data_IF_390023557674
#
_entry.id   IF_390023557674
#
_cell.length_a   1.000
_cell.length_b   1.000
_cell.length_c   1.000
_cell.angle_alpha   90.00
_cell.angle_beta   90.00
_cell.angle_gamma   90.00
#
_symmetry.space_group_name_H-M   'P 1'
#
loop_
_entity.id
_entity.type
_entity.pdbx_description
1 polymer ?
#
# COMPACT_ATOMS: atom_id res chain seq x y z
N UNK A 1 -1.41 -3.50 -18.86
CA UNK A 1 -1.53 -2.53 -19.91
C UNK A 1 -1.01 -1.27 -19.55
N UNK A 2 -0.99 -1.24 -18.51
CA UNK A 2 0.21 0.27 -18.07
C UNK A 2 1.94 0.39 -19.08
N UNK A 3 2.22 -0.94 -19.15
CA UNK A 3 3.91 -0.89 -19.61
C UNK A 3 3.34 -1.34 -21.49
N UNK A 4 2.26 -1.72 -21.77
CA UNK A 4 1.60 -1.55 -23.19
C UNK A 4 2.26 -3.09 -23.94
N UNK A 5 2.62 -3.79 -23.40
CA UNK A 5 2.85 -4.96 -23.76
C UNK A 5 1.60 -5.56 -24.30
N UNK A 6 0.35 -5.58 -23.76
CA UNK A 6 -1.03 -5.93 -24.07
C UNK A 6 -1.72 -4.27 -24.46
N UNK A 7 -2.11 -4.41 -25.55
CA UNK A 7 -2.85 -3.44 -26.08
C UNK A 7 -4.02 -3.66 -25.33
N UNK A 8 -4.66 -1.99 -24.78
CA UNK A 8 -6.37 -2.33 -24.62
C UNK A 8 -7.09 -2.47 -26.03
N UNK A 9 -8.07 -3.03 -25.01
CA UNK A 9 -8.97 -3.27 -26.21
C UNK A 9 -9.72 -1.59 -26.78
N UNK A 10 -10.23 -1.31 -25.68
CA UNK A 10 -10.59 0.09 -25.68
C UNK A 10 -9.73 1.26 -24.61
N UNK A 11 -9.93 2.66 -24.89
CA UNK A 11 -9.36 3.57 -23.97
C UNK A 11 -8.14 3.99 -24.62
N UNK A 12 -7.12 4.94 -24.10
CA UNK A 12 -5.87 5.13 -24.04
C UNK A 12 -5.19 5.07 -22.65
N UNK A 13 -4.12 4.80 -22.98
CA UNK A 13 -3.11 4.17 -21.92
C UNK A 13 -1.76 5.82 -22.20
N UNK A 14 -1.92 7.02 -21.24
CA UNK A 14 -0.62 7.76 -21.40
C UNK A 14 -0.02 7.85 -20.05
N UNK A 15 1.37 8.00 -20.63
CA UNK A 15 2.77 8.08 -19.61
C UNK A 15 3.31 9.30 -19.66
N UNK A 16 3.12 10.39 -19.00
CA UNK A 16 4.51 10.93 -18.81
C UNK A 16 3.74 11.76 -19.72
N UNK A 17 2.60 12.09 -19.82
CA UNK A 17 2.54 12.91 -21.08
C UNK A 17 1.62 12.32 -22.51
N UNK A 18 2.78 11.47 -22.95
CA UNK A 18 2.65 10.25 -23.80
C UNK A 18 1.19 9.69 -23.79
N UNK A 19 0.95 9.09 -25.08
CA UNK A 19 -0.18 8.19 -25.13
C UNK A 19 0.29 7.17 -25.92
N UNK A 20 0.61 5.95 -25.40
CA UNK A 20 1.62 4.91 -25.80
C UNK A 20 0.54 4.44 -26.85
N UNK A 21 -0.42 4.27 -27.46
CA UNK A 21 -1.08 3.89 -28.19
C UNK A 21 -0.95 4.57 -29.86
N UNK A 22 -0.43 5.79 -29.33
CA UNK A 22 -0.04 6.58 -30.94
C UNK A 22 1.36 6.57 -31.22
N UNK A 23 2.41 6.03 -30.67
CA UNK A 23 3.72 6.06 -30.36
C UNK A 23 4.25 5.21 -31.69
N UNK A 24 5.23 5.14 -32.06
CA UNK A 24 5.60 4.66 -33.15
C UNK A 24 6.29 3.17 -32.50
N UNK A 25 6.57 1.70 -32.78
CA UNK A 25 7.57 0.53 -31.72
C UNK A 25 8.50 1.36 -31.62
N UNK A 26 9.29 2.20 -31.89
CA UNK A 26 10.64 2.71 -31.73
C UNK A 26 10.58 4.03 -30.50
N UNK A 27 9.38 4.33 -30.31
CA UNK A 27 9.49 5.46 -29.50
C UNK A 27 8.67 4.67 -28.30
N UNK A 28 7.64 3.80 -28.31
CA UNK A 28 7.10 2.59 -27.45
C UNK A 28 8.07 1.87 -26.72
N UNK A 29 9.02 1.74 -27.07
CA UNK A 29 10.63 0.98 -26.54
C UNK A 29 11.35 2.03 -25.87
N UNK A 30 11.09 2.98 -26.15
CA UNK A 30 12.14 4.06 -25.48
C UNK A 30 11.32 4.76 -24.26
N UNK A 31 9.45 4.99 -24.44
CA UNK A 31 9.21 4.89 -23.28
C UNK A 31 8.99 4.21 -22.28
N UNK A 32 9.31 2.70 -22.48
CA UNK A 32 9.43 1.44 -21.43
C UNK A 32 10.53 1.52 -20.70
N UNK A 33 11.71 2.35 -21.43
CA UNK A 33 12.88 2.39 -20.91
C UNK A 33 12.74 3.53 -19.48
N UNK A 34 11.81 4.17 -19.36
CA UNK A 34 11.16 5.43 -18.76
C UNK A 34 10.38 4.69 -17.28
N UNK A 35 9.98 3.04 -17.73
CA UNK A 35 9.45 2.22 -16.38
C UNK A 35 10.29 1.16 -15.66
N UNK A 36 10.29 1.43 -14.72
CA UNK A 36 11.10 -0.07 -14.36
C UNK A 36 9.77 -1.16 -13.83
N UNK A 37 10.39 -2.06 -13.62
CA UNK A 37 9.35 -3.15 -13.36
C UNK A 37 9.92 -4.15 -12.29
N UNK A 38 9.36 -4.02 -10.74
CA UNK A 38 9.54 -5.37 -10.19
C UNK A 38 8.65 -6.47 -10.06
N UNK A 39 8.84 -7.93 -10.38
CA UNK A 39 8.22 -8.82 -10.23
C UNK A 39 8.30 -9.57 -8.93
N UNK A 40 7.00 -10.33 -9.23
CA UNK A 40 6.54 -11.38 -8.01
C UNK A 40 7.83 -11.78 -7.79
N UNK A 41 8.61 -13.16 -8.25
CA UNK A 41 9.45 -13.42 -8.16
C UNK A 41 10.26 -13.00 -9.22
N UNK A 42 11.65 -12.12 -8.11
CA UNK A 42 12.52 -11.62 -8.59
C UNK A 42 13.07 -11.81 -9.68
N UNK A 43 13.16 -12.68 -10.54
CA UNK A 43 13.33 -12.78 -11.79
C UNK A 43 15.21 -12.31 -12.34
N UNK A 44 15.97 -12.77 -11.57
CA UNK A 44 17.32 -12.43 -11.78
C UNK A 44 17.72 -13.29 -12.76
N UNK A 45 18.84 -13.15 -13.36
CA UNK A 45 19.46 -13.68 -14.18
C UNK A 45 20.15 -14.70 -13.28
N UNK A 46 20.39 -16.36 -13.10
CA UNK A 46 20.87 -17.06 -12.50
C UNK A 46 22.19 -17.33 -12.69
N UNK A 47 22.73 -16.84 -13.73
CA UNK A 47 24.44 -16.79 -13.95
C UNK A 47 24.77 -15.37 -14.19
N UNK A 48 24.21 -14.72 -13.56
CA UNK A 48 24.71 -13.26 -13.94
C UNK A 48 24.76 -12.72 -12.57
N UNK A 49 26.24 -12.44 -11.66
CA UNK A 49 26.21 -11.79 -10.16
C UNK A 49 25.43 -10.26 -9.97
N UNK A 50 25.42 -10.00 -8.81
CA UNK A 50 23.97 -8.73 -8.47
C UNK A 50 24.84 -8.01 -9.67
N UNK A 51 25.47 -7.53 -9.26
CA UNK A 51 26.28 -5.86 -10.32
C UNK A 51 25.74 -6.69 -12.03
N UNK A 52 26.10 -7.52 -12.44
CA UNK A 52 25.86 -7.91 -13.70
C UNK A 52 24.14 -7.52 -14.01
N UNK A 53 23.67 -8.42 -13.00
CA UNK A 53 21.68 -8.24 -13.22
C UNK A 53 21.52 -6.57 -13.51
N UNK A 54 22.16 -5.82 -12.57
CA UNK A 54 21.77 -4.23 -12.68
C UNK A 54 22.53 -4.06 -13.99
N UNK A 55 23.32 -4.36 -14.28
CA UNK A 55 23.98 -3.68 -15.67
C UNK A 55 23.26 -4.17 -16.82
N UNK A 56 22.48 -5.27 -16.79
CA UNK A 56 21.71 -5.59 -17.73
C UNK A 56 21.21 -4.77 -18.53
N UNK A 57 20.27 -4.02 -18.11
CA UNK A 57 18.99 -2.87 -18.33
C UNK A 57 19.86 -2.23 -19.34
N UNK A 58 21.22 -1.61 -18.60
CA UNK A 58 21.88 -0.58 -19.37
C UNK A 58 22.68 -1.30 -20.29
N UNK A 59 22.88 -2.57 -20.34
CA UNK A 59 23.60 -3.28 -21.75
C UNK A 59 22.94 -3.25 -23.00
N UNK A 60 21.46 -3.59 -22.89
CA UNK A 60 21.04 -3.54 -23.96
C UNK A 60 20.40 -2.18 -24.24
N UNK A 61 20.48 -1.05 -23.28
CA UNK A 61 20.00 0.07 -23.71
C UNK A 61 21.68 1.07 -24.42
N UNK A 62 22.80 -0.10 -24.88
CA UNK A 62 24.17 0.78 -25.50
C UNK A 62 25.23 1.55 -24.88
N UNK A 63 24.69 1.45 -23.15
CA UNK A 63 25.39 2.04 -22.36
C UNK A 63 26.84 1.69 -21.93
N UNK A 64 27.79 2.18 -22.11
CA UNK A 64 29.07 1.73 -21.97
C UNK A 64 29.61 0.71 -20.61
N UNK A 65 30.50 -0.33 -20.67
CA UNK A 65 30.32 -1.16 -19.86
C UNK A 65 30.72 -0.39 -18.62
N UNK A 66 31.55 0.85 -19.16
CA UNK A 66 32.46 1.26 -17.66
C UNK A 66 31.04 2.62 -16.82
N UNK A 67 30.18 2.95 -17.41
CA UNK A 67 29.16 4.16 -17.31
C UNK A 67 27.67 2.99 -16.51
N UNK A 68 27.61 1.49 -17.00
CA UNK A 68 27.00 0.87 -16.49
C UNK A 68 27.33 0.09 -15.35
N UNK A 69 28.43 -0.32 -15.44
CA UNK A 69 29.41 -0.88 -14.45
C UNK A 69 29.20 0.34 -12.64
N UNK A 70 29.69 1.22 -13.11
CA UNK A 70 29.27 2.51 -12.44
C UNK A 70 28.29 3.42 -11.69
N UNK A 71 27.51 3.47 -12.64
CA UNK A 71 25.74 3.26 -12.28
C UNK A 71 25.59 2.01 -11.10
N UNK A 72 25.83 0.82 -11.66
CA UNK A 72 25.31 -0.37 -11.00
C UNK A 72 25.98 -0.56 -10.03
N UNK A 73 27.17 0.04 -9.50
CA UNK A 73 27.95 0.16 -7.63
C UNK A 73 26.69 1.42 -7.19
N UNK A 74 26.69 2.65 -7.98
CA UNK A 74 25.68 3.37 -6.94
C UNK A 74 24.42 2.87 -7.00
N UNK A 75 23.85 2.25 -7.37
CA UNK A 75 22.75 1.31 -7.12
C UNK A 75 22.60 0.25 -5.87
N UNK A 76 23.70 -0.48 -6.04
CA UNK A 76 24.13 -1.53 -4.98
C UNK A 76 24.39 -0.77 -3.37
N UNK A 77 25.15 0.60 -3.45
CA UNK A 77 24.96 1.37 -2.08
C UNK A 77 23.38 1.82 -1.92
N UNK A 78 22.69 2.53 -2.87
CA UNK A 78 21.26 2.51 -2.67
C UNK A 78 20.37 1.73 -1.49
N UNK A 79 21.06 0.42 -2.30
CA UNK A 79 19.86 -0.39 -1.95
C UNK A 79 20.39 -1.06 -0.42
N UNK A 80 22.03 -0.95 0.05
CA UNK A 80 22.68 -1.45 1.04
C UNK A 80 23.47 -3.13 0.57
N UNK A 81 23.69 -3.09 -0.46
CA UNK A 81 24.34 -4.48 -0.97
C UNK A 81 25.84 -3.82 -1.92
N UNK A 82 26.28 -3.07 -1.55
CA UNK A 82 27.93 -2.75 -1.92
C UNK A 82 29.07 -4.00 -1.77
N UNK A 83 28.54 -4.67 -0.93
CA UNK A 83 29.80 -5.98 -0.54
C UNK A 83 28.86 -7.08 -1.20
N UNK A 84 27.98 -7.13 -1.81
CA UNK A 84 27.50 -8.11 -2.44
C UNK A 84 27.90 -8.24 -3.96
N UNK A 85 28.09 -6.91 -4.78
CA UNK A 85 28.01 -7.48 -5.82
C UNK A 85 28.61 -8.43 -6.82
N UNK A 86 29.62 -9.45 -6.32
CA UNK A 86 29.80 -10.48 -7.13
C UNK A 86 29.01 -11.66 -6.92
N UNK A 87 28.18 -11.69 -5.80
CA UNK A 87 27.33 -12.77 -5.37
C UNK A 87 26.77 -13.24 -6.41
N UNK A 88 26.27 -14.15 -7.10
CA UNK A 88 25.17 -15.01 -7.07
C UNK A 88 23.55 -14.69 -6.87
N UNK A 89 22.46 -14.77 -7.80
CA UNK A 89 21.39 -14.98 -6.89
C UNK A 89 21.31 -15.86 -5.72
N UNK A 90 21.98 -17.51 -6.27
CA UNK A 90 21.36 -18.40 -5.11
C UNK A 90 22.51 -18.58 -4.20
N UNK A 91 23.36 -17.27 -4.17
CA UNK A 91 24.19 -16.52 -2.67
C UNK A 91 23.63 -15.81 -2.19
N UNK A 92 22.35 -15.66 -2.28
CA UNK A 92 21.75 -14.19 -1.60
C UNK A 92 20.46 -15.18 -0.80
N UNK A 93 19.76 -14.06 0.48
CA UNK A 93 18.76 -14.45 0.56
C UNK A 93 17.69 -13.40 -0.42
N UNK A 94 16.61 -14.18 0.25
CA UNK A 94 15.19 -13.55 -0.47
C UNK A 94 14.96 -11.96 -0.84
N UNK A 95 15.60 -11.22 0.25
CA UNK A 95 15.51 -9.92 0.42
C UNK A 95 16.34 -9.33 0.32
N UNK A 96 17.69 -9.81 0.05
CA UNK A 96 18.98 -9.62 -1.05
C UNK A 96 18.22 -9.48 -2.31
N UNK A 97 17.75 -10.17 -3.10
CA UNK A 97 17.44 -11.01 -4.26
C UNK A 97 16.43 -9.42 -4.55
N UNK A 98 15.89 -9.17 -3.91
CA UNK A 98 14.26 -7.93 -4.01
C UNK A 98 15.38 -6.96 -3.84
N UNK A 99 15.78 -6.49 -3.44
CA UNK A 99 17.19 -5.60 -3.42
C UNK A 99 17.74 -4.98 -4.89
N UNK A 100 18.50 -6.28 -5.00
CA UNK A 100 18.87 -6.53 -6.36
C UNK A 100 17.98 -6.10 -7.66
N UNK A 101 16.67 -6.45 -7.50
CA UNK A 101 15.71 -6.51 -8.31
C UNK A 101 15.32 -4.98 -8.38
N UNK A 102 15.26 -4.54 -7.55
CA UNK A 102 15.09 -3.28 -7.74
C UNK A 102 15.94 -2.32 -7.45
N UNK A 103 16.99 -2.77 -7.54
CA UNK A 103 18.39 -1.71 -8.62
C UNK A 103 18.34 -1.82 -9.84
N UNK A 104 18.12 -2.90 -9.91
CA UNK A 104 18.04 -3.26 -11.40
C UNK A 104 17.07 -2.64 -12.32
N UNK A 105 16.09 -2.85 -11.96
CA UNK A 105 14.69 -1.48 -12.45
C UNK A 105 14.86 0.42 -11.91
N UNK A 106 15.46 0.14 -11.30
CA UNK A 106 15.96 1.56 -11.23
C UNK A 106 17.04 2.34 -12.04
N UNK A 107 17.91 1.02 -12.71
CA UNK A 107 19.13 1.15 -13.49
C UNK A 107 19.01 2.62 -14.63
N UNK A 108 18.01 2.05 -15.46
CA UNK A 108 17.58 3.41 -16.56
C UNK A 108 16.90 4.32 -16.26
N UNK A 109 17.37 5.21 -14.54
CA UNK A 109 16.75 6.47 -14.52
C UNK A 109 15.09 6.25 -14.68
N UNK A 110 14.18 5.13 -14.30
CA UNK A 110 12.71 5.50 -14.71
C UNK A 110 11.90 6.52 -14.07
N UNK A 111 10.82 6.98 -14.82
CA UNK A 111 10.09 8.38 -13.90
C UNK A 111 8.67 7.19 -13.42
N UNK A 112 8.85 5.78 -13.46
CA UNK A 112 7.67 5.18 -12.74
C UNK A 112 8.47 4.01 -12.68
N UNK A 113 8.01 3.49 -11.60
CA UNK A 113 8.34 2.07 -11.01
C UNK A 113 6.97 1.14 -10.66
N UNK A 114 7.10 0.05 -11.42
CA UNK A 114 6.03 -0.62 -11.02
C UNK A 114 6.29 -2.02 -10.23
N UNK A 115 5.45 -2.09 -8.87
CA UNK A 115 6.17 -3.39 -8.18
C UNK A 115 4.54 -4.06 -8.21
N UNK A 116 5.15 -5.76 -9.07
CA UNK A 116 4.04 -6.38 -8.94
C UNK A 116 3.98 -7.50 -8.11
N UNK A 117 3.13 -7.23 -6.57
CA UNK A 117 3.58 -8.27 -5.91
C UNK A 117 4.58 -8.57 -4.96
N UNK A 118 5.58 -7.30 -4.45
CA UNK A 118 6.90 -7.66 -4.37
C UNK A 118 7.26 -7.88 -3.29
N UNK A 119 6.44 -7.87 -2.61
CA UNK A 119 6.50 -8.59 -0.70
C UNK A 119 6.29 -9.64 -0.65
N UNK A 120 5.36 -10.61 -1.64
CA UNK A 120 4.51 -11.70 -1.26
C UNK A 120 5.39 -12.76 -1.42
N UNK A 121 6.76 -12.95 -1.60
CA UNK A 121 7.54 -13.82 -1.23
C UNK A 121 8.41 -14.06 -0.08
N UNK A 122 8.18 -12.82 1.12
CA UNK A 122 9.09 -12.45 1.89
C UNK A 122 8.13 -12.40 3.34
N UNK A 123 9.59 -12.74 4.27
CA UNK A 123 9.08 -12.95 5.49
C UNK A 123 8.57 -11.08 6.54
N UNK A 124 7.59 -10.95 6.61
CA UNK A 124 7.30 -9.61 7.20
C UNK A 124 8.23 -8.47 7.70
N UNK A 125 9.78 -8.79 8.66
CA UNK A 125 10.52 -8.09 8.61
C UNK A 125 11.19 -7.41 7.69
N UNK A 126 11.66 -8.48 6.33
CA UNK A 126 11.94 -8.23 5.04
C UNK A 126 11.15 -7.47 4.55
N UNK A 127 9.80 -7.69 4.36
CA UNK A 127 8.81 -7.20 3.55
C UNK A 127 8.84 -5.40 4.25
N UNK A 128 8.38 -5.22 5.72
CA UNK A 128 9.21 -4.08 6.23
C UNK A 128 9.91 -2.69 5.78
N UNK A 129 11.56 -3.62 5.60
CA UNK A 129 12.50 -3.24 5.60
C UNK A 129 12.52 -2.80 3.46
N UNK A 130 11.74 -3.36 2.74
CA UNK A 130 11.78 -3.34 1.73
C UNK A 130 10.36 -2.23 1.38
N UNK A 131 9.92 -2.01 2.35
CA UNK A 131 8.65 -0.89 1.81
C UNK A 131 9.44 0.51 2.30
N UNK A 132 9.99 0.19 3.54
CA UNK A 132 10.94 1.18 3.73
C UNK A 132 11.98 1.85 2.53
N UNK A 133 12.99 0.74 2.02
CA UNK A 133 13.30 1.27 0.89
C UNK A 133 12.71 1.64 -0.40
N UNK A 134 11.44 1.60 -0.74
CA UNK A 134 10.68 1.97 -1.59
C UNK A 134 9.99 3.66 -1.54
N UNK A 135 9.96 3.39 -0.25
CA UNK A 135 9.25 4.71 0.28
C UNK A 135 10.62 5.77 0.31
N UNK A 136 11.76 5.55 0.59
CA UNK A 136 13.01 6.55 0.75
C UNK A 136 13.43 6.56 -0.67
N UNK A 137 13.33 5.99 -1.77
CA UNK A 137 13.51 5.97 -3.26
C UNK A 137 12.24 6.90 -3.67
N UNK A 138 11.47 6.68 -3.11
CA UNK A 138 10.33 7.14 -3.89
C UNK A 138 10.93 9.17 -3.59
N UNK A 139 10.88 8.88 -1.87
CA UNK A 139 11.18 10.36 -1.61
C UNK A 139 12.43 11.20 -2.13
N UNK A 140 13.37 10.20 -2.47
CA UNK A 140 14.58 10.61 -2.43
C UNK A 140 14.89 10.99 -4.56
N UNK A 141 14.50 9.94 -4.81
CA UNK A 141 14.98 10.29 -6.54
C UNK A 141 13.50 10.78 -7.42
N UNK A 142 12.29 10.80 -6.22
CA UNK A 142 10.88 11.85 -7.03
C UNK A 142 10.24 10.90 -8.21
N UNK A 143 10.30 9.41 -8.07
CA UNK A 143 9.83 8.57 -9.10
C UNK A 143 8.76 8.68 -8.49
N UNK A 144 7.09 8.03 -9.64
CA UNK A 144 5.96 7.34 -9.60
C UNK A 144 6.21 5.92 -9.02
N UNK A 145 5.43 5.58 -7.79
CA UNK A 145 5.75 4.04 -7.34
C UNK A 145 4.00 3.38 -7.55
N UNK A 146 4.04 2.36 -8.27
CA UNK A 146 2.58 2.21 -8.80
C UNK A 146 2.65 0.42 -7.55
N UNK A 147 2.23 0.39 -7.16
CA UNK A 147 2.08 -1.25 -6.21
C UNK A 147 1.13 -2.02 -6.56
N UNK A 148 1.21 -2.98 -7.03
CA UNK A 148 0.14 -3.98 -6.99
C UNK A 148 0.10 -4.94 -6.07
N UNK A 149 -0.90 -5.56 -4.97
CA UNK A 149 -0.84 -6.05 -3.78
C UNK A 149 -2.51 -6.56 -3.41
N UNK A 150 -2.61 -7.38 -2.67
CA UNK A 150 -3.67 -7.65 -1.92
C UNK A 150 -4.06 -7.41 -0.52
N UNK A 151 -2.20 -7.43 -0.26
CA UNK A 151 -1.95 -7.05 1.32
C UNK A 151 -2.52 -5.55 1.52
N UNK A 152 -3.48 -5.49 2.53
CA UNK A 152 -3.39 -3.90 2.84
C UNK A 152 -2.91 -3.37 3.66
N UNK A 153 -1.97 -4.18 4.29
CA UNK A 153 -0.93 -3.52 5.38
C UNK A 153 0.39 -3.25 4.43
N UNK A 154 0.36 -3.85 3.40
CA UNK A 154 1.10 -2.67 2.51
C UNK A 154 1.14 -1.73 1.78
N UNK A 155 -0.50 -0.89 1.42
CA UNK A 155 -1.35 -0.32 0.71
C UNK A 155 -0.96 0.89 2.09
N UNK A 156 -1.13 0.53 3.90
CA UNK A 156 -1.07 1.17 4.53
C UNK A 156 0.94 2.25 4.81
N UNK A 157 1.15 1.00 4.53
CA UNK A 157 2.36 1.38 5.03
C UNK A 157 3.31 2.56 3.69
N UNK A 158 2.81 2.09 2.36
CA UNK A 158 3.47 3.22 1.42
C UNK A 158 2.95 4.06 0.41
N UNK A 159 1.59 3.61 0.42
CA UNK A 159 0.38 4.40 -0.77
C UNK A 159 0.21 5.89 0.00
N UNK A 160 -0.13 6.38 -0.89
CA UNK A 160 -0.83 7.72 -0.72
C UNK A 160 -2.58 7.76 -1.32
N UNK A 161 -2.38 7.12 -2.40
CA UNK A 161 -3.53 6.67 -2.98
C UNK A 161 -3.52 5.20 -3.47
N UNK A 162 -5.24 5.46 -3.33
CA UNK A 162 -5.68 3.59 -3.78
C UNK A 162 -6.84 3.64 -4.77
N UNK A 163 -6.86 2.34 -5.58
CA UNK A 163 -7.42 2.17 -6.32
C UNK A 163 -8.00 0.28 -5.92
N UNK A 164 -9.13 0.53 -5.68
CA UNK A 164 -9.31 -1.06 -5.08
C UNK A 164 -10.30 -1.64 -6.72
N UNK A 165 -9.52 -2.90 -7.29
CA UNK A 165 -10.73 -3.88 -7.93
C UNK A 165 -11.25 -4.82 -7.98
N UNK A 166 -12.51 -5.24 -8.53
CA UNK A 166 -13.30 -5.98 -8.14
C UNK A 166 -13.94 -6.31 -9.55
N UNK A 167 -14.13 -7.48 -9.67
CA UNK A 167 -14.17 -8.11 -10.94
C UNK A 167 -13.81 -7.39 -12.28
N UNK A 168 -12.78 -7.47 -12.51
CA UNK A 168 -12.31 -6.28 -13.37
C UNK A 168 -12.28 -5.26 -13.77
N UNK A 169 -12.97 -4.61 -12.64
CA UNK A 169 -13.26 -3.17 -12.98
C UNK A 169 -13.16 -2.23 -11.67
N UNK A 170 -12.54 -1.20 -11.55
CA UNK A 170 -12.42 -0.38 -10.54
C UNK A 170 -13.64 0.05 -9.57
N UNK A 171 -13.34 -0.63 -8.88
CA UNK A 171 -14.82 -0.24 -7.53
C UNK A 171 -14.43 1.13 -7.00
N UNK A 172 -13.62 1.48 -6.15
CA UNK A 172 -13.40 2.85 -5.84
C UNK A 172 -12.08 3.13 -5.62
N UNK A 173 -11.59 4.61 -5.59
CA UNK A 173 -10.48 5.24 -5.90
C UNK A 173 -10.53 6.41 -4.76
N UNK A 174 -9.36 6.92 -4.26
CA UNK A 174 -9.47 8.01 -3.18
C UNK A 174 -7.92 7.62 -2.55
N UNK A 175 -7.67 8.99 -1.64
CA UNK A 175 -6.69 8.75 -0.61
C UNK A 175 -6.64 7.49 0.67
N UNK A 176 -5.57 6.54 0.83
CA UNK A 176 -5.43 5.55 1.61
C UNK A 176 -6.77 6.01 2.56
N UNK A 177 -6.20 7.37 2.87
CA UNK A 177 -7.12 7.94 4.37
C UNK A 177 -8.73 7.54 4.36
N UNK A 178 -9.44 8.86 3.03
CA UNK A 178 -10.85 8.56 2.84
C UNK A 178 -11.35 7.07 2.79
N UNK A 179 -10.43 6.09 1.49
CA UNK A 179 -10.96 4.95 1.78
C UNK A 179 -10.83 3.45 2.46
N UNK A 180 -9.84 3.63 3.56
CA UNK A 180 -9.45 3.19 4.93
C UNK A 180 -10.96 3.68 6.04
N UNK A 181 -10.65 4.91 6.14
CA UNK A 181 -11.95 5.31 6.90
C UNK A 181 -13.42 5.22 6.52
N UNK A 182 -13.27 5.63 5.60
CA UNK A 182 -15.15 5.45 4.57
C UNK A 182 -15.05 4.69 3.68
N UNK A 183 -15.10 3.46 3.50
CA UNK A 183 -15.07 2.76 2.50
C UNK A 183 -16.37 2.99 1.69
N UNK A 184 -16.71 2.69 0.71
CA UNK A 184 -18.08 3.28 0.00
C UNK A 184 -18.58 1.80 -0.99
N UNK A 185 -17.59 1.68 -1.45
CA UNK A 185 -17.90 -0.01 -2.12
C UNK A 185 -17.60 -1.11 -1.54
N UNK A 186 -18.90 -2.39 -1.52
CA UNK A 186 -18.30 -3.35 -0.85
C UNK A 186 -17.57 -4.27 -1.02
N UNK A 187 -16.58 -4.06 -1.82
CA UNK A 187 -15.21 -4.90 -1.74
C UNK A 187 -14.26 -4.38 -1.41
N UNK A 188 -14.34 -3.03 -0.83
CA UNK A 188 -13.38 -2.07 -0.12
C UNK A 188 -14.14 -2.13 0.71
N UNK A 189 -14.87 -2.18 1.88
CA UNK A 189 -14.97 -2.51 2.76
C UNK A 189 -14.67 -3.88 3.69
N UNK A 190 -15.44 -4.95 2.48
CA UNK A 190 -14.80 -6.31 2.78
C UNK A 190 -13.10 -6.72 2.69
N UNK A 191 -12.33 -5.77 2.10
CA UNK A 191 -11.37 -6.29 2.45
C UNK A 191 -10.19 -5.28 3.32
N UNK A 192 -10.81 -4.03 4.01
CA UNK A 192 -10.99 -2.91 5.00
C UNK A 192 -10.76 -4.07 6.01
N UNK A 193 -12.24 -4.32 6.68
CA UNK A 193 -13.03 -4.99 7.47
C UNK A 193 -13.31 -6.54 7.52
N UNK A 194 -12.15 -7.68 7.05
CA UNK A 194 -12.19 -8.72 6.62
C UNK A 194 -13.38 -9.64 8.04
N UNK A 195 -12.94 -9.29 8.75
CA UNK A 195 -13.71 -10.03 10.34
C UNK A 195 -15.20 -9.28 10.51
N UNK A 196 -16.14 -8.30 9.60
CA UNK A 196 -17.44 -7.99 9.77
C UNK A 196 -18.53 -9.03 9.24
N UNK A 197 -17.99 -10.05 9.16
CA UNK A 197 -19.06 -11.22 9.18
C UNK A 197 -18.93 -12.26 9.97
N UNK A 198 -18.07 -12.03 10.95
CA UNK A 198 -17.53 -13.22 12.01
C UNK A 198 -18.52 -13.53 13.27
N UNK A 199 -19.06 -12.24 13.89
CA UNK A 199 -19.97 -12.21 14.89
C UNK A 199 -21.41 -11.77 14.56
N UNK A 200 -22.69 -12.40 14.85
CA UNK A 200 -23.81 -11.85 15.01
C UNK A 200 -23.96 -11.46 16.18
N UNK A 201 -23.97 -10.28 16.35
CA UNK A 201 -24.28 -9.68 18.14
C UNK A 201 -25.44 -9.93 18.36
N UNK A 202 -25.80 -10.36 19.61
CA UNK A 202 -26.74 -10.48 20.25
C UNK A 202 -28.03 -9.16 19.80
N UNK A 203 -29.27 -10.28 18.82
CA UNK A 203 -30.40 -9.58 18.49
C UNK A 203 -30.97 -8.72 20.11
N UNK A 204 -31.27 -7.17 19.59
CA UNK A 204 -31.49 -6.32 21.09
C UNK A 204 -30.93 -5.19 21.46
N UNK A 205 -29.39 -5.28 21.07
CA UNK A 205 -28.44 -4.63 21.61
C UNK A 205 -28.29 -3.55 20.66
N UNK A 206 -27.69 -1.97 20.92
CA UNK A 206 -27.30 -1.00 20.50
C UNK A 206 -25.61 -1.06 20.26
N UNK A 207 -25.14 -0.61 19.08
CA UNK A 207 -23.97 -0.99 19.01
C UNK A 207 -23.74 0.75 18.09
N UNK A 208 -22.28 1.25 18.71
CA UNK A 208 -21.73 2.40 17.62
C UNK A 208 -20.50 2.14 17.82
N UNK A 209 -20.82 2.96 16.19
CA UNK A 209 -19.12 2.55 15.74
C UNK A 209 -18.39 3.86 15.46
N UNK A 210 -17.25 3.51 15.67
CA UNK A 210 -16.44 4.98 15.95
C UNK A 210 -15.18 4.86 15.15
N UNK A 211 -15.12 5.92 14.56
CA UNK A 211 -13.95 6.06 13.80
C UNK A 211 -12.85 6.91 13.81
N UNK A 212 -11.36 6.87 14.00
CA UNK A 212 -10.37 7.83 14.26
C UNK A 212 -9.56 8.21 12.94
N UNK A 213 -9.65 9.52 13.08
CA UNK A 213 -9.03 9.86 11.98
C UNK A 213 -7.26 10.41 11.35
N UNK A 214 -6.92 10.01 13.02
CA UNK A 214 -5.25 10.28 12.84
C UNK A 214 -5.35 11.85 13.83
N UNK A 215 -6.05 12.49 13.97
CA UNK A 215 -6.45 13.80 14.80
C UNK A 215 -6.66 13.58 16.04
N UNK A 216 -7.90 12.74 16.29
CA UNK A 216 -8.11 12.78 17.38
C UNK A 216 -7.86 11.59 18.01
N UNK A 217 -7.01 10.20 17.46
CA UNK A 217 -6.80 9.50 17.98
C UNK A 217 -5.59 9.54 19.77
N UNK A 218 -5.09 10.44 19.48
CA UNK A 218 -4.58 10.58 21.07
C UNK A 218 -5.08 11.33 22.08
N UNK A 219 -7.23 11.72 21.82
CA UNK A 219 -7.83 12.00 23.16
C UNK A 219 -7.82 10.71 23.64
N UNK A 220 -8.44 10.72 24.99
CA UNK A 220 -9.04 9.47 25.68
C UNK A 220 -10.55 9.58 25.33
N UNK A 221 -10.92 9.89 24.06
CA UNK A 221 -12.71 9.97 23.81
C UNK A 221 -13.24 9.42 24.28
N UNK A 222 -13.23 7.79 24.85
CA UNK A 222 -14.21 7.20 25.10
C UNK A 222 -13.92 6.73 26.80
N UNK A 223 -12.95 6.82 27.35
CA UNK A 223 -12.81 7.15 28.66
C UNK A 223 -13.63 8.62 29.21
N UNK A 224 -13.17 9.41 28.35
CA UNK A 224 -14.12 11.09 28.90
C UNK A 224 -15.36 10.74 28.71
N UNK A 225 -15.94 9.79 27.76
CA UNK A 225 -17.66 9.78 27.62
C UNK A 225 -18.24 9.10 28.59
N UNK A 226 -17.37 7.91 29.09
CA UNK A 226 -17.48 6.83 29.85
C UNK A 226 -17.79 7.74 31.24
N UNK A 227 -16.93 8.71 31.63
CA UNK A 227 -16.95 9.34 33.18
C UNK A 227 -17.86 10.60 33.05
N UNK A 228 -17.98 11.48 31.68
CA UNK A 228 -18.41 12.64 31.90
C UNK A 228 -20.36 11.66 31.78
N UNK A 229 -20.69 11.13 30.74
CA UNK A 229 -22.28 11.00 30.33
C UNK A 229 -22.00 9.80 31.50
N UNK A 230 -21.89 9.09 32.52
CA UNK A 230 -21.76 8.30 32.92
C UNK A 230 -22.52 7.00 32.56
N UNK A 231 -22.12 6.39 31.63
CA UNK A 231 -22.68 5.65 30.26
C UNK A 231 -21.48 4.60 30.40
N UNK A 232 -21.28 3.18 31.14
CA UNK A 232 -20.70 2.32 30.58
C UNK A 232 -21.03 1.53 29.64
N UNK A 233 -19.82 1.25 28.80
CA UNK A 233 -19.48 0.67 27.21
C UNK A 233 -19.10 -0.62 27.22
N UNK A 234 -19.12 -1.84 26.34
CA UNK A 234 -18.17 -2.61 26.45
C UNK A 234 -17.64 -2.30 25.16
N UNK A 235 -16.40 -2.59 24.98
CA UNK A 235 -15.63 -2.67 23.83
C UNK A 235 -15.50 -3.71 23.00
N UNK A 236 -16.61 -4.45 21.81
CA UNK A 236 -16.72 -5.26 21.19
C UNK A 236 -15.51 -5.81 20.69
N UNK A 237 -15.10 -4.31 19.66
CA UNK A 237 -14.06 -4.88 18.93
C UNK A 237 -13.29 -3.40 18.90
N UNK A 238 -12.09 -3.57 18.63
CA UNK A 238 -10.96 -2.40 18.54
C UNK A 238 -10.14 -2.51 17.39
N UNK A 239 -9.42 -1.95 16.24
CA UNK A 239 -8.49 -2.05 15.58
C UNK A 239 -8.08 -0.43 15.45
N UNK A 240 -6.68 -0.20 15.64
CA UNK A 240 -6.20 0.76 15.42
C UNK A 240 -4.94 0.76 14.88
N UNK A 241 -4.41 1.37 13.63
CA UNK A 241 -3.36 0.88 12.79
C UNK A 241 -2.36 2.56 12.51
N UNK A 242 -0.82 2.68 12.63
CA UNK A 242 -0.21 3.50 12.38
C UNK A 242 -0.01 3.89 10.70
N UNK A 243 -0.54 4.79 10.49
CA UNK A 243 -0.15 5.76 9.03
C UNK A 243 0.57 6.96 8.84
N UNK A 244 1.46 6.63 8.22
CA UNK A 244 2.46 7.73 8.51
C UNK A 244 2.69 8.27 10.18
N UNK A 245 3.17 8.22 11.52
CA UNK A 245 2.98 8.70 12.55
C UNK A 245 1.74 8.66 13.45
N UNK A 246 0.44 8.26 12.54
CA UNK A 246 -0.87 8.88 12.75
C UNK A 246 -1.52 7.53 13.01
N UNK A 247 -2.39 7.87 14.25
CA UNK A 247 -3.17 6.56 14.61
C UNK A 247 -4.78 6.48 14.16
N UNK A 248 -4.66 5.61 13.04
CA UNK A 248 -6.03 5.75 12.39
C UNK A 248 -6.80 3.88 13.22
N UNK A 249 -7.98 3.88 13.16
CA UNK A 249 -8.73 2.86 13.83
C UNK A 249 -10.45 2.87 13.59
N UNK A 250 -10.62 1.70 14.08
CA UNK A 250 -11.98 1.82 14.56
C UNK A 250 -12.32 1.19 15.77
N UNK A 251 -13.84 1.39 16.31
CA UNK A 251 -14.11 1.05 17.82
C UNK A 251 -15.32 0.57 17.60
N UNK A 252 -15.94 -0.33 18.24
CA UNK A 252 -17.35 -0.60 18.07
C UNK A 252 -17.80 -1.05 19.66
N UNK A 253 -18.32 -0.09 19.87
CA UNK A 253 -18.95 -0.01 21.43
C UNK A 253 -20.23 -0.73 21.29
N UNK A 254 -20.44 -1.74 22.38
CA UNK A 254 -22.15 -1.79 22.71
C UNK A 254 -22.37 -0.97 23.74
N UNK A 255 -23.46 0.40 23.59
CA UNK A 255 -24.20 0.59 24.21
C UNK A 255 -25.05 0.38 25.52
N UNK A 256 -24.62 1.10 26.38
CA UNK A 256 -26.36 0.85 27.48
C UNK A 256 -27.20 0.31 27.10
N UNK A 257 -27.65 -0.23 27.64
CA UNK A 257 -29.32 -0.73 27.54
C UNK A 257 -30.38 0.50 28.15
N UNK A 258 -29.78 1.39 29.24
CA UNK A 258 -30.52 2.70 29.37
C UNK A 258 -30.72 3.91 28.23
N UNK A 259 -31.69 3.96 27.68
CA UNK A 259 -32.19 4.44 25.82
C UNK A 259 -31.40 5.93 26.47
N UNK A 260 -31.69 6.61 28.06
CA UNK A 260 -31.22 7.83 28.02
C UNK A 260 -29.91 7.95 28.31
N UNK A 261 -29.24 6.84 28.62
CA UNK A 261 -27.19 6.87 28.81
C UNK A 261 -27.04 6.75 27.44
N UNK A 262 -27.94 6.22 26.77
CA UNK A 262 -27.17 5.81 25.38
C UNK A 262 -27.26 6.78 24.72
N UNK A 263 -28.61 7.56 24.63
CA UNK A 263 -28.45 8.87 23.94
C UNK A 263 -27.57 9.87 24.12
N UNK A 264 -27.35 10.34 25.73
CA UNK A 264 -26.14 11.01 25.91
C UNK A 264 -24.73 10.66 25.47
N UNK A 265 -24.43 9.72 25.33
CA UNK A 265 -23.42 8.84 25.13
C UNK A 265 -23.45 9.42 23.41
N UNK A 266 -23.79 9.25 22.41
CA UNK A 266 -23.94 9.42 21.14
C UNK A 266 -23.76 10.88 20.87
N UNK A 267 -24.74 11.47 21.85
CA UNK A 267 -24.71 13.18 21.69
C UNK A 267 -23.25 13.58 21.97
N UNK A 268 -22.44 12.96 23.22
CA UNK A 268 -20.87 13.61 23.71
C UNK A 268 -19.71 12.97 21.97
N UNK A 269 -20.20 11.77 21.45
CA UNK A 269 -19.26 11.42 20.36
C UNK A 269 -19.26 12.41 19.16
N UNK A 270 -20.47 12.89 19.23
CA UNK A 270 -21.07 13.86 17.86
C UNK A 270 -20.29 15.63 17.71
N UNK A 271 -20.08 15.47 19.73
CA UNK A 271 -19.12 16.82 19.73
C UNK A 271 -17.99 16.91 19.58
N UNK A 272 -17.25 15.17 19.31
CA UNK A 272 -16.03 14.86 19.35
C UNK A 272 -15.39 15.33 18.00
N UNK A 273 -13.52 15.10 17.49
CA UNK A 273 -13.41 14.94 16.51
C UNK A 273 -13.26 13.55 16.12
N UNK A 274 -14.67 12.70 16.06
CA UNK A 274 -14.45 11.63 15.69
C UNK A 274 -15.70 10.95 14.88
N UNK A 275 -16.05 9.71 14.16
CA UNK A 275 -16.97 10.23 13.25
C UNK A 275 -17.52 8.55 13.93
N UNK A 276 -18.92 8.83 14.66
CA UNK A 276 -19.44 8.32 15.66
C UNK A 276 -21.01 7.93 14.56
N UNK A 277 -21.18 6.36 14.41
CA UNK A 277 -22.56 6.21 13.77
C UNK A 277 -23.11 4.81 14.49
N UNK A 278 -24.42 5.12 14.60
CA UNK A 278 -24.99 3.67 15.39
C UNK A 278 -25.22 2.73 14.00
N UNK A 279 -24.96 1.56 14.76
CA UNK A 279 -25.20 0.51 13.67
C UNK A 279 -25.80 -0.90 14.21
N UNK A 280 -26.97 -0.97 13.61
CA UNK A 280 -27.95 -1.87 13.64
C UNK A 280 -27.65 -3.66 14.11
N UNK A 281 -26.38 -4.01 13.29
CA UNK A 281 -25.66 -4.91 13.48
C UNK A 281 -24.13 -5.24 12.60
N UNK A 282 -23.20 -5.54 13.50
CA UNK A 282 -22.03 -5.54 13.24
C UNK A 282 -21.51 -6.24 11.59
N UNK A 283 -22.34 -7.13 11.29
CA UNK A 283 -22.15 -7.46 10.30
C UNK A 283 -22.86 -6.31 8.77
N UNK A 284 -23.13 -5.35 9.03
CA UNK A 284 -23.60 -3.89 8.23
C UNK A 284 -22.60 -2.93 8.00
N UNK A 285 -21.46 -2.92 8.40
CA UNK A 285 -20.43 -2.44 8.68
C UNK A 285 -19.08 -2.89 7.87
#
# INVERSE_FOLDING_TARGET
CITFLEKPAEGTVTVDGQELGKLSKKQLLEARRSMGMIFQQFNLLQQRTALQNICFPLEIAGTSKADAEKRARELLEIVGLSDRADNYPSQLSGGQQQRVAIARALASNPKILLCDEATSALDPTTTRSILALLKEINKTLGITIIVITHEMAVIEEICQRVAIIDSSRIAEVGTVDEVFTRPKSAMAKQLIYPDGKRNSLATGKRYCRIVFDGNSSFEPVVSNMVLECKAPVNIMFADTKNIDGKAYGQMILQLPEDERAAKRALAYLETQNVHAEEVADYASV
#
